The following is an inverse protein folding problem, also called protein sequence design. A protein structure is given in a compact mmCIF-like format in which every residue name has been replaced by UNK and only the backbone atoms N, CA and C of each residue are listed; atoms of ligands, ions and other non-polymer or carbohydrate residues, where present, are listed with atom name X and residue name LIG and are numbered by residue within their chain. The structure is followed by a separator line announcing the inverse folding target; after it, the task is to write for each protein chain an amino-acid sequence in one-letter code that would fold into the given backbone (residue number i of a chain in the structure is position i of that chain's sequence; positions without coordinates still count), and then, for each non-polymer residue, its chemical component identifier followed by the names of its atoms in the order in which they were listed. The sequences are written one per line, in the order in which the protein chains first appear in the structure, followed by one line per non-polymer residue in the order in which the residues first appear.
data_IF_499240715349
#
_entry.id   IF_499240715349
#
_cell.length_a   1.000
_cell.length_b   1.000
_cell.length_c   1.000
_cell.angle_alpha   90.00
_cell.angle_beta   90.00
_cell.angle_gamma   90.00
#
_symmetry.space_group_name_H-M   'P 1'
#
loop_
_entity.id
_entity.type
_entity.pdbx_description
1 polymer ?
2 non-polymer ?
3 water ?
#
# COMPACT_ATOMS: atom_id res chain seq x y z
N UNK A 9 24.33 -9.01 1.43
CA UNK A 9 24.55 -8.09 0.32
C UNK A 9 25.17 -8.82 -0.87
N UNK A 10 24.34 -9.44 -1.71
CA UNK A 10 24.77 -9.79 -3.05
C UNK A 10 25.11 -8.51 -3.80
N UNK A 11 26.19 -8.54 -4.58
CA UNK A 11 26.50 -7.42 -5.46
C UNK A 11 26.03 -7.73 -6.87
N UNK A 12 25.44 -6.74 -7.51
CA UNK A 12 24.96 -6.87 -8.89
C UNK A 12 25.65 -5.79 -9.72
N UNK A 13 26.49 -6.21 -10.67
CA UNK A 13 27.17 -5.27 -11.56
C UNK A 13 26.17 -4.49 -12.38
N UNK A 14 26.45 -3.20 -12.57
CA UNK A 14 25.58 -2.36 -13.40
C UNK A 14 25.45 -2.96 -14.79
N UNK A 15 26.52 -3.56 -15.31
CA UNK A 15 26.52 -4.14 -16.65
C UNK A 15 25.83 -5.49 -16.71
N UNK A 16 25.50 -6.05 -15.56
CA UNK A 16 24.72 -7.27 -15.48
C UNK A 16 23.24 -7.01 -15.70
N UNK A 17 22.84 -5.76 -15.86
CA UNK A 17 21.44 -5.41 -15.98
C UNK A 17 21.17 -4.78 -17.34
N UNK A 18 19.97 -5.01 -17.79
CA UNK A 18 19.45 -4.45 -19.03
C UNK A 18 18.23 -3.65 -18.60
N UNK A 19 18.30 -2.33 -18.70
CA UNK A 19 17.23 -1.48 -18.21
C UNK A 19 16.20 -1.23 -19.31
N UNK A 20 14.92 -1.32 -18.93
CA UNK A 20 13.81 -1.27 -19.87
C UNK A 20 13.08 0.07 -19.81
N UNK A 21 12.60 0.48 -18.64
CA UNK A 21 11.69 1.61 -18.51
C UNK A 21 11.70 2.07 -17.06
N UNK A 22 11.44 3.36 -16.87
CA UNK A 22 11.56 3.94 -15.54
C UNK A 22 10.23 4.49 -15.05
N UNK A 23 9.89 4.16 -13.80
CA UNK A 23 8.78 4.79 -13.13
C UNK A 23 9.38 5.79 -12.15
N UNK A 24 9.52 5.84 -12.19
CA UNK A 24 9.28 7.11 -11.47
C UNK A 24 9.51 8.35 -12.35
N UNK A 25 10.70 8.96 -12.34
CA UNK A 25 11.00 10.09 -13.24
C UNK A 25 12.48 10.35 -13.50
N UNK A 26 13.33 9.32 -13.40
CA UNK A 26 14.79 9.45 -13.61
C UNK A 26 15.48 9.91 -12.34
N UNK A 27 14.68 10.28 -11.35
CA UNK A 27 15.25 10.86 -10.11
C UNK A 27 15.67 9.79 -9.12
N UNK A 28 16.19 10.22 -7.97
CA UNK A 28 16.54 9.26 -6.91
C UNK A 28 15.23 8.78 -6.29
N UNK A 29 15.01 7.47 -6.27
CA UNK A 29 13.73 6.92 -5.78
C UNK A 29 12.94 6.35 -6.93
N UNK A 30 13.38 6.63 -8.15
CA UNK A 30 12.68 6.15 -9.37
C UNK A 30 12.98 4.68 -9.57
N UNK A 31 11.96 3.92 -9.98
CA UNK A 31 12.12 2.45 -10.13
C UNK A 31 12.22 2.06 -11.59
N UNK A 32 13.26 1.33 -11.95
CA UNK A 32 13.40 0.78 -13.29
C UNK A 32 12.89 -0.65 -13.27
N UNK A 33 12.24 -1.05 -14.35
CA UNK A 33 12.12 -2.47 -14.68
C UNK A 33 13.34 -2.87 -15.48
N UNK A 34 13.88 -4.05 -15.20
CA UNK A 34 15.12 -4.47 -15.84
C UNK A 34 15.24 -6.00 -15.85
N UNK A 35 16.13 -6.49 -16.72
CA UNK A 35 16.50 -7.89 -16.81
C UNK A 35 17.86 -8.09 -16.19
N UNK A 36 17.97 -9.05 -15.28
CA UNK A 36 19.23 -9.41 -14.64
C UNK A 36 19.88 -10.45 -15.51
N UNK A 37 20.91 -10.06 -16.28
CA UNK A 37 21.40 -10.90 -17.37
C UNK A 37 22.15 -12.12 -16.84
N UNK A 38 22.95 -11.95 -15.78
CA UNK A 38 23.61 -13.11 -15.16
C UNK A 38 22.60 -14.17 -14.74
N UNK A 39 21.41 -13.75 -14.31
CA UNK A 39 20.42 -14.62 -13.70
C UNK A 39 19.18 -14.82 -14.56
N UNK A 40 19.05 -14.12 -15.69
CA UNK A 40 17.89 -14.27 -16.56
C UNK A 40 16.57 -14.05 -15.82
N UNK A 41 16.58 -13.11 -14.86
CA UNK A 41 15.42 -12.78 -14.02
C UNK A 41 15.00 -11.33 -14.27
N UNK A 42 13.70 -11.11 -14.39
CA UNK A 42 13.13 -9.77 -14.51
C UNK A 42 13.15 -9.09 -13.13
N UNK A 43 13.65 -7.85 -13.05
CA UNK A 43 13.91 -7.22 -11.76
C UNK A 43 13.43 -5.77 -11.74
N UNK A 44 13.29 -5.25 -10.52
CA UNK A 44 13.10 -3.84 -10.24
C UNK A 44 14.39 -3.27 -9.67
N UNK A 45 14.70 -2.02 -10.02
CA UNK A 45 15.94 -1.37 -9.57
C UNK A 45 15.60 0.06 -9.17
N UNK A 46 15.91 0.43 -7.93
CA UNK A 46 15.58 1.75 -7.41
C UNK A 46 16.85 2.58 -7.41
N UNK A 47 16.77 3.75 -8.02
CA UNK A 47 17.92 4.65 -8.12
C UNK A 47 18.12 5.36 -6.78
N UNK A 48 19.25 5.09 -6.14
CA UNK A 48 19.62 5.74 -4.89
C UNK A 48 20.89 6.54 -5.14
N UNK A 49 21.04 7.68 -4.46
CA UNK A 49 22.26 8.44 -4.72
C UNK A 49 23.45 7.91 -3.92
N UNK A 50 23.23 6.92 -3.06
CA UNK A 50 24.29 6.03 -2.55
C UNK A 50 23.67 4.86 -1.79
N UNK A 51 24.46 3.96 -1.20
CA UNK A 51 23.93 2.89 -0.36
C UNK A 51 24.55 2.96 1.03
N UNK A 52 23.70 2.88 2.07
CA UNK A 52 24.15 2.79 3.46
C UNK A 52 24.49 1.34 3.79
N UNK A 53 25.77 1.10 4.10
CA UNK A 53 26.22 -0.24 4.47
C UNK A 53 25.46 -0.76 5.68
N UNK A 54 25.12 0.12 6.61
CA UNK A 54 24.35 -0.27 7.79
C UNK A 54 22.97 -0.79 7.42
N UNK A 55 22.53 -0.58 6.18
CA UNK A 55 21.23 -1.05 5.74
C UNK A 55 21.21 -2.54 5.45
N UNK A 56 22.24 -3.28 5.88
CA UNK A 56 22.22 -4.73 5.71
C UNK A 56 21.05 -5.34 6.45
N UNK A 57 20.73 -4.79 7.62
CA UNK A 57 19.67 -5.33 8.48
C UNK A 57 18.44 -5.68 7.67
N UNK A 58 18.05 -4.84 6.71
CA UNK A 58 16.84 -5.08 5.94
C UNK A 58 16.98 -6.12 4.84
N UNK A 59 18.21 -6.44 4.44
CA UNK A 59 18.40 -7.43 3.38
C UNK A 59 18.03 -8.83 3.81
N UNK A 60 17.74 -9.03 5.09
CA UNK A 60 17.46 -10.36 5.65
C UNK A 60 15.94 -10.59 5.78
N UNK A 61 15.14 -9.64 5.29
CA UNK A 61 13.69 -9.75 5.39
C UNK A 61 13.20 -10.62 4.25
N UNK A 62 12.29 -11.54 4.54
CA UNK A 62 11.81 -12.47 3.53
C UNK A 62 10.40 -12.91 3.92
N UNK A 63 9.43 -12.64 3.06
CA UNK A 63 8.05 -13.01 3.29
C UNK A 63 7.30 -12.91 1.98
N UNK A 64 6.43 -13.90 1.72
CA UNK A 64 5.76 -14.00 0.43
C UNK A 64 4.91 -12.78 0.10
N UNK A 65 4.60 -11.94 1.09
CA UNK A 65 3.82 -10.73 0.88
C UNK A 65 4.65 -9.45 1.02
N UNK A 66 5.98 -9.54 0.99
CA UNK A 66 6.81 -8.35 0.79
C UNK A 66 7.76 -8.59 -0.38
N UNK A 67 8.07 -7.50 -1.11
CA UNK A 67 8.97 -7.62 -2.27
C UNK A 67 10.32 -8.18 -1.83
N UNK A 68 10.93 -9.00 -2.69
CA UNK A 68 12.10 -9.78 -2.29
C UNK A 68 13.39 -9.08 -2.72
N UNK A 69 14.29 -8.88 -1.76
CA UNK A 69 15.62 -8.35 -2.05
C UNK A 69 16.44 -9.32 -2.89
N UNK A 70 17.18 -8.77 -3.87
CA UNK A 70 18.09 -9.55 -4.71
C UNK A 70 19.54 -9.14 -4.53
N UNK A 71 19.83 -7.85 -4.50
CA UNK A 71 21.19 -7.40 -4.40
C UNK A 71 21.27 -5.89 -4.52
N UNK A 72 22.51 -5.38 -4.51
CA UNK A 72 22.76 -3.95 -4.52
C UNK A 72 23.74 -3.60 -5.63
N UNK A 73 23.55 -2.43 -6.23
CA UNK A 73 24.44 -1.93 -7.26
C UNK A 73 25.42 -0.97 -6.59
N UNK A 74 26.71 -1.31 -6.62
CA UNK A 74 27.74 -0.49 -6.00
C UNK A 74 28.82 -0.06 -6.99
N UNK A 75 28.45 0.73 -7.98
CA UNK A 75 29.41 1.29 -8.93
C UNK A 75 29.16 2.80 -9.00
N UNK A 76 29.80 3.58 -8.13
CA UNK A 76 29.70 5.04 -8.23
C UNK A 76 29.94 5.51 -9.65
N UNK A 77 29.07 6.37 -10.18
CA UNK A 77 27.96 7.01 -9.46
C UNK A 77 26.64 6.23 -9.45
N UNK A 78 26.63 4.98 -9.91
CA UNK A 78 25.39 4.19 -10.03
C UNK A 78 25.19 3.36 -8.77
N UNK A 79 24.16 3.71 -8.00
CA UNK A 79 23.81 3.06 -6.74
C UNK A 79 22.34 2.65 -6.80
N UNK A 80 22.06 1.38 -6.54
CA UNK A 80 20.69 0.92 -6.67
C UNK A 80 20.43 -0.28 -5.79
N UNK A 81 19.14 -0.49 -5.53
CA UNK A 81 18.68 -1.71 -4.88
C UNK A 81 17.90 -2.51 -5.92
N UNK A 82 18.13 -3.83 -5.96
CA UNK A 82 17.49 -4.72 -6.92
C UNK A 82 16.59 -5.70 -6.18
N UNK A 83 15.34 -5.82 -6.64
CA UNK A 83 14.33 -6.68 -6.04
C UNK A 83 13.59 -7.44 -7.14
N UNK A 84 12.75 -8.39 -6.72
CA UNK A 84 11.89 -9.07 -7.68
C UNK A 84 10.98 -8.05 -8.37
N UNK A 85 10.50 -8.43 -9.55
CA UNK A 85 9.51 -7.64 -10.27
C UNK A 85 8.20 -8.40 -10.34
N UNK A 86 7.12 -7.77 -9.88
CA UNK A 86 5.82 -8.42 -9.79
C UNK A 86 5.07 -8.24 -11.11
N UNK A 87 4.77 -9.36 -11.77
CA UNK A 87 4.42 -9.33 -13.19
C UNK A 87 3.19 -8.49 -13.47
N UNK A 88 2.22 -8.45 -12.56
CA UNK A 88 0.90 -7.91 -12.89
C UNK A 88 0.69 -6.46 -12.41
N UNK A 89 1.74 -5.77 -12.02
CA UNK A 89 1.61 -4.35 -11.76
C UNK A 89 1.20 -4.01 -10.34
N UNK A 90 0.93 -2.72 -10.14
CA UNK A 90 0.56 -2.24 -8.83
C UNK A 90 -0.91 -2.50 -8.54
N UNK A 91 -1.22 -2.71 -7.25
CA UNK A 91 -2.61 -2.74 -6.79
C UNK A 91 -3.36 -1.51 -7.27
N UNK A 92 -2.75 -0.33 -7.16
CA UNK A 92 -3.40 0.89 -7.59
C UNK A 92 -3.85 0.79 -9.03
N UNK A 93 -2.92 0.53 -9.95
CA UNK A 93 -3.26 0.46 -11.37
C UNK A 93 -4.36 -0.57 -11.62
N UNK A 94 -4.40 -1.66 -10.83
CA UNK A 94 -5.39 -2.70 -11.03
C UNK A 94 -6.77 -2.26 -10.54
N UNK A 95 -6.83 -1.68 -9.33
CA UNK A 95 -8.11 -1.29 -8.74
C UNK A 95 -8.81 -0.26 -9.62
N UNK A 96 -8.08 0.73 -10.12
CA UNK A 96 -8.66 1.77 -10.96
C UNK A 96 -8.61 1.44 -12.43
N UNK A 97 -8.72 0.16 -12.78
CA UNK A 97 -8.91 -0.29 -14.14
C UNK A 97 -10.24 -1.03 -14.18
N UNK A 98 -10.70 -1.37 -15.37
CA UNK A 98 -11.90 -2.18 -15.48
C UNK A 98 -11.63 -3.63 -15.16
N UNK A 99 -10.36 -4.01 -14.97
CA UNK A 99 -10.06 -5.37 -14.56
C UNK A 99 -10.60 -5.66 -13.16
N UNK A 100 -10.71 -4.64 -12.30
CA UNK A 100 -11.17 -4.88 -10.93
C UNK A 100 -12.64 -5.31 -10.87
N UNK A 101 -13.39 -5.22 -11.97
CA UNK A 101 -14.75 -5.74 -11.98
C UNK A 101 -14.77 -7.26 -11.74
N UNK A 102 -13.66 -7.96 -11.93
CA UNK A 102 -13.65 -9.39 -11.68
C UNK A 102 -13.52 -9.75 -10.21
N UNK A 103 -13.48 -8.76 -9.33
CA UNK A 103 -13.19 -8.99 -7.92
C UNK A 103 -14.45 -9.44 -7.21
N UNK A 104 -14.43 -10.64 -6.64
CA UNK A 104 -15.52 -11.07 -5.77
C UNK A 104 -15.05 -10.95 -4.31
N UNK A 105 -15.86 -11.45 -3.38
CA UNK A 105 -15.49 -11.32 -1.98
C UNK A 105 -14.31 -12.22 -1.63
N UNK A 106 -14.26 -13.42 -2.20
CA UNK A 106 -13.12 -14.29 -1.99
C UNK A 106 -11.83 -13.61 -2.45
N UNK A 107 -11.91 -12.84 -3.54
CA UNK A 107 -10.77 -12.07 -4.04
C UNK A 107 -10.36 -11.00 -3.04
N UNK A 108 -11.32 -10.17 -2.61
CA UNK A 108 -11.05 -9.11 -1.65
C UNK A 108 -10.36 -9.71 -0.42
N UNK A 109 -10.98 -10.76 0.13
CA UNK A 109 -10.48 -11.37 1.35
C UNK A 109 -9.06 -11.86 1.18
N UNK A 110 -8.80 -12.61 0.10
CA UNK A 110 -7.44 -13.10 -0.14
C UNK A 110 -6.44 -11.94 -0.17
N UNK A 111 -6.75 -10.89 -0.93
CA UNK A 111 -5.82 -9.76 -1.08
C UNK A 111 -5.67 -8.97 0.21
N UNK A 112 -6.75 -8.85 1.01
CA UNK A 112 -6.64 -8.13 2.27
C UNK A 112 -5.90 -8.96 3.30
N UNK A 113 -6.01 -10.29 3.22
CA UNK A 113 -5.19 -11.16 4.05
C UNK A 113 -3.71 -11.07 3.66
N UNK A 114 -3.44 -11.03 2.35
CA UNK A 114 -2.08 -10.88 1.81
C UNK A 114 -1.39 -9.65 2.40
N UNK A 115 -2.06 -8.50 2.35
CA UNK A 115 -1.45 -7.27 2.83
C UNK A 115 -1.32 -7.31 4.35
N UNK A 116 -2.36 -7.77 5.04
CA UNK A 116 -2.34 -7.83 6.49
C UNK A 116 -1.24 -8.77 6.98
N UNK A 117 -1.02 -9.86 6.25
CA UNK A 117 0.00 -10.82 6.67
C UNK A 117 1.41 -10.29 6.39
N UNK A 118 1.61 -9.62 5.27
CA UNK A 118 2.89 -8.99 5.04
C UNK A 118 3.19 -7.91 6.06
N UNK A 119 2.17 -7.13 6.44
CA UNK A 119 2.38 -6.12 7.48
C UNK A 119 2.62 -6.77 8.84
N UNK A 120 1.89 -7.83 9.16
CA UNK A 120 2.17 -8.48 10.42
C UNK A 120 3.62 -8.97 10.47
N UNK A 121 4.14 -9.47 9.36
CA UNK A 121 5.54 -9.87 9.33
C UNK A 121 6.46 -8.70 9.65
N UNK A 122 6.32 -7.58 8.90
CA UNK A 122 7.22 -6.43 9.13
C UNK A 122 7.11 -5.91 10.57
N UNK A 123 5.92 -5.98 11.17
CA UNK A 123 5.73 -5.41 12.50
C UNK A 123 6.26 -6.32 13.59
N UNK A 124 6.09 -7.65 13.45
CA UNK A 124 6.32 -8.54 14.59
C UNK A 124 7.15 -9.79 14.30
N UNK A 125 7.49 -10.13 13.07
CA UNK A 125 8.04 -11.46 12.82
C UNK A 125 9.49 -11.46 12.34
N UNK A 126 10.01 -10.32 11.88
CA UNK A 126 11.29 -10.12 11.22
C UNK A 126 12.40 -9.81 12.20
N UNK A 127 13.67 -9.99 11.76
CA UNK A 127 14.83 -9.54 12.55
C UNK A 127 14.78 -8.15 13.18
N UNK A 128 14.09 -7.21 12.55
CA UNK A 128 13.95 -5.87 13.10
C UNK A 128 12.53 -5.40 12.81
N UNK A 129 11.89 -4.86 13.85
CA UNK A 129 10.57 -4.27 13.69
C UNK A 129 10.62 -3.19 12.63
N UNK A 130 9.74 -3.31 11.62
CA UNK A 130 9.59 -2.30 10.60
C UNK A 130 8.18 -1.72 10.68
N UNK A 131 8.08 -0.43 10.96
CA UNK A 131 6.86 0.33 10.72
C UNK A 131 7.01 1.01 9.37
N UNK A 132 6.05 0.79 8.48
CA UNK A 132 6.21 1.22 7.09
C UNK A 132 6.07 2.72 6.92
N UNK A 133 5.04 3.33 7.51
CA UNK A 133 4.71 4.76 7.44
C UNK A 133 4.25 5.24 6.06
N UNK A 134 4.43 4.43 5.02
CA UNK A 134 4.00 4.85 3.70
C UNK A 134 3.24 3.73 2.98
N UNK A 135 2.52 2.89 3.71
CA UNK A 135 1.72 1.86 3.06
C UNK A 135 0.59 2.49 2.25
N UNK A 136 0.38 1.99 1.04
CA UNK A 136 -0.69 2.49 0.18
C UNK A 136 -0.78 1.60 -1.05
N UNK A 137 -1.89 1.74 -1.76
CA UNK A 137 -2.16 0.84 -2.90
C UNK A 137 -1.13 0.99 -4.01
N UNK A 138 -0.46 2.14 -4.11
CA UNK A 138 0.61 2.25 -5.09
C UNK A 138 1.89 1.54 -4.66
N UNK A 139 2.01 1.18 -3.38
CA UNK A 139 3.15 0.47 -2.81
C UNK A 139 2.90 -1.04 -2.64
N UNK A 140 1.81 -1.57 -3.17
CA UNK A 140 1.54 -3.01 -3.16
C UNK A 140 1.48 -3.48 -4.60
N UNK A 141 2.17 -4.60 -4.91
CA UNK A 141 2.24 -5.10 -6.28
C UNK A 141 1.71 -6.53 -6.34
N UNK A 142 1.42 -6.97 -7.57
CA UNK A 142 0.75 -8.24 -7.83
C UNK A 142 1.73 -9.16 -8.58
N UNK A 143 2.17 -10.22 -7.92
CA UNK A 143 3.01 -11.21 -8.57
C UNK A 143 2.20 -12.00 -9.60
N UNK A 144 2.90 -12.87 -10.35
CA UNK A 144 2.23 -13.61 -11.43
C UNK A 144 1.06 -14.45 -10.93
N UNK A 145 1.14 -14.97 -9.71
CA UNK A 145 0.08 -15.83 -9.18
C UNK A 145 -0.91 -15.06 -8.30
N UNK A 146 -1.12 -13.77 -8.56
CA UNK A 146 -2.04 -13.00 -7.76
C UNK A 146 -1.56 -12.65 -6.36
N UNK A 147 -0.50 -13.29 -5.85
CA UNK A 147 0.03 -12.97 -4.54
C UNK A 147 0.52 -11.54 -4.51
N UNK A 148 0.11 -10.79 -3.46
CA UNK A 148 0.46 -9.39 -3.25
C UNK A 148 1.77 -9.28 -2.47
N UNK A 149 2.50 -8.20 -2.73
CA UNK A 149 3.84 -7.96 -2.19
C UNK A 149 3.93 -6.50 -1.83
N UNK A 150 4.30 -6.21 -0.58
CA UNK A 150 4.47 -4.85 -0.11
C UNK A 150 5.85 -4.35 -0.53
N UNK A 151 5.88 -3.17 -1.14
CA UNK A 151 7.08 -2.47 -1.55
C UNK A 151 7.39 -1.31 -0.60
N UNK A 152 8.63 -0.84 -0.68
CA UNK A 152 9.05 0.43 -0.10
C UNK A 152 8.98 0.44 1.42
N UNK A 153 9.07 -0.74 2.05
CA UNK A 153 8.87 -0.81 3.50
C UNK A 153 10.08 -0.30 4.29
N UNK A 154 11.25 -0.27 3.67
CA UNK A 154 12.45 0.27 4.29
C UNK A 154 12.73 1.71 3.98
N UNK A 155 11.80 2.41 3.31
CA UNK A 155 12.09 3.76 2.83
C UNK A 155 12.09 4.78 3.95
N UNK A 156 11.13 4.70 4.87
CA UNK A 156 11.00 5.70 5.92
C UNK A 156 12.19 5.73 6.88
N UNK A 157 12.95 4.64 6.98
CA UNK A 157 14.08 4.58 7.91
C UNK A 157 15.41 4.93 7.23
N UNK A 158 15.64 4.48 6.00
CA UNK A 158 16.93 4.65 5.36
C UNK A 158 16.94 5.71 4.25
N UNK A 159 16.23 5.45 3.15
CA UNK A 159 16.20 6.36 2.01
C UNK A 159 14.92 7.18 2.05
N UNK A 160 14.94 8.24 2.86
CA UNK A 160 13.82 9.17 3.01
C UNK A 160 13.69 10.14 1.82
N UNK A 161 14.59 10.03 0.81
CA UNK A 161 14.46 10.77 -0.44
C UNK A 161 13.46 10.15 -1.40
N UNK A 162 13.09 8.88 -1.19
CA UNK A 162 12.20 8.19 -2.13
C UNK A 162 10.77 8.72 -2.02
N UNK A 163 10.36 9.15 -0.82
CA UNK A 163 8.97 9.50 -0.52
C UNK A 163 8.66 10.97 -0.82
N UNK A 164 9.41 11.90 -0.23
CA UNK A 164 9.19 13.33 -0.43
C UNK A 164 10.51 14.06 -0.63
N UNK A 166 2.70 14.15 -5.08
CA UNK A 166 3.90 14.12 -4.25
C UNK A 166 3.58 13.55 -2.87
N UNK A 167 4.11 14.20 -1.82
CA UNK A 167 3.52 13.98 -0.50
C UNK A 167 2.13 14.59 -0.40
N UNK A 168 1.71 15.37 -1.40
CA UNK A 168 0.32 15.76 -1.49
C UNK A 168 -0.53 14.60 -2.01
N UNK A 169 0.04 13.74 -2.86
CA UNK A 169 -0.60 12.54 -3.36
C UNK A 169 -0.66 11.39 -2.40
N UNK A 170 -0.23 11.59 -1.16
CA UNK A 170 -0.19 10.54 -0.16
C UNK A 170 -1.06 10.82 1.06
N UNK A 171 -1.56 12.03 1.23
CA UNK A 171 -2.42 12.30 2.39
C UNK A 171 -3.61 11.37 2.54
N UNK A 172 -4.29 10.89 1.48
CA UNK A 172 -5.45 10.03 1.73
C UNK A 172 -5.11 8.75 2.48
N UNK A 173 -3.84 8.33 2.44
CA UNK A 173 -3.40 7.11 3.10
C UNK A 173 -2.64 7.35 4.41
N UNK A 174 -2.32 8.61 4.75
CA UNK A 174 -1.53 8.90 5.94
C UNK A 174 -2.41 9.02 7.16
N UNK A 175 -2.03 8.33 8.23
CA UNK A 175 -2.69 8.54 9.50
C UNK A 175 -2.56 10.00 9.91
N UNK A 176 -3.54 10.51 10.62
CA UNK A 176 -3.44 11.86 11.20
C UNK A 176 -2.13 12.17 11.92
N UNK A 177 -1.68 11.27 12.78
CA UNK A 177 -0.45 11.54 13.53
C UNK A 177 0.75 11.58 12.61
N UNK A 178 0.71 10.84 11.49
CA UNK A 178 1.76 10.97 10.50
C UNK A 178 1.68 12.32 9.83
N UNK A 179 0.46 12.81 9.56
CA UNK A 179 0.30 14.11 8.93
C UNK A 179 0.87 15.22 9.80
N UNK A 180 0.63 15.17 11.10
CA UNK A 180 1.09 16.22 12.00
C UNK A 180 2.55 16.06 12.42
N UNK A 181 3.25 15.02 11.94
CA UNK A 181 4.61 14.68 12.37
C UNK A 181 4.66 14.39 13.88
N UNK A 182 3.61 13.75 14.38
CA UNK A 182 3.45 13.46 15.81
C UNK A 182 4.17 12.18 16.20
N UNK A 183 4.17 11.81 17.49
CA UNK A 183 4.56 10.45 17.86
C UNK A 183 3.76 9.43 17.05
N UNK A 184 4.45 8.38 16.60
CA UNK A 184 3.90 7.45 15.63
C UNK A 184 4.12 6.02 16.12
N UNK A 185 3.08 5.20 16.01
CA UNK A 185 3.14 3.79 16.39
C UNK A 185 2.84 2.93 15.18
N UNK A 186 3.07 1.61 15.34
CA UNK A 186 2.82 0.68 14.26
C UNK A 186 1.41 0.77 13.70
N UNK A 187 0.47 1.30 14.48
CA UNK A 187 -0.94 1.35 14.06
C UNK A 187 -1.18 2.44 13.01
N UNK A 188 -0.19 3.28 12.71
CA UNK A 188 -0.30 4.14 11.54
C UNK A 188 -0.38 3.28 10.27
N UNK A 189 0.32 2.15 10.25
CA UNK A 189 0.15 1.25 9.11
C UNK A 189 -1.23 0.62 9.08
N UNK A 190 -1.92 0.55 10.22
CA UNK A 190 -3.27 0.01 10.24
C UNK A 190 -4.25 0.98 9.58
N UNK A 191 -4.13 2.27 9.89
CA UNK A 191 -4.93 3.28 9.20
C UNK A 191 -4.73 3.21 7.68
N UNK A 192 -3.48 3.14 7.23
CA UNK A 192 -3.26 3.13 5.78
C UNK A 192 -3.83 1.87 5.15
N UNK A 193 -3.81 0.76 5.88
CA UNK A 193 -4.37 -0.49 5.36
C UNK A 193 -5.87 -0.37 5.13
N UNK A 194 -6.59 0.25 6.07
CA UNK A 194 -8.02 0.40 5.92
C UNK A 194 -8.38 1.23 4.72
N UNK A 195 -7.52 2.18 4.35
CA UNK A 195 -7.73 2.88 3.09
C UNK A 195 -7.54 1.93 1.92
N UNK A 196 -6.52 1.06 1.99
CA UNK A 196 -6.32 0.08 0.93
C UNK A 196 -7.53 -0.83 0.82
N UNK A 197 -8.06 -1.25 1.96
CA UNK A 197 -9.26 -2.08 1.97
C UNK A 197 -10.42 -1.35 1.27
N UNK A 198 -10.73 -0.14 1.74
CA UNK A 198 -11.74 0.71 1.10
C UNK A 198 -11.51 0.86 -0.39
N UNK A 199 -10.26 0.96 -0.82
CA UNK A 199 -9.99 1.03 -2.25
C UNK A 199 -10.43 -0.26 -2.92
N UNK A 200 -10.14 -1.40 -2.31
CA UNK A 200 -10.55 -2.66 -2.91
C UNK A 200 -12.06 -2.78 -2.98
N UNK A 201 -12.77 -2.30 -1.97
CA UNK A 201 -14.22 -2.44 -1.94
C UNK A 201 -14.90 -1.51 -2.94
N UNK A 202 -14.49 -0.24 -2.99
CA UNK A 202 -15.16 0.74 -3.82
C UNK A 202 -14.50 0.90 -5.19
N UNK A 203 -13.23 0.55 -5.31
CA UNK A 203 -12.45 0.73 -6.53
C UNK A 203 -12.45 2.19 -6.95
N UNK A 204 -12.34 3.07 -5.98
CA UNK A 204 -12.27 4.51 -6.22
C UNK A 204 -10.92 5.05 -5.79
N UNK A 205 -10.61 6.24 -6.32
CA UNK A 205 -9.43 6.97 -5.86
C UNK A 205 -9.86 7.71 -4.59
N UNK A 206 -9.24 7.42 -3.44
CA UNK A 206 -9.68 8.05 -2.19
C UNK A 206 -9.55 9.57 -2.25
N UNK A 207 -10.61 10.27 -1.86
CA UNK A 207 -10.63 11.74 -1.87
C UNK A 207 -10.31 12.29 -3.26
N UNK A 208 -10.84 11.64 -4.29
CA UNK A 208 -10.45 11.94 -5.66
C UNK A 208 -10.72 13.39 -6.03
N UNK A 209 -9.71 14.05 -6.60
CA UNK A 209 -9.86 15.41 -7.07
C UNK A 209 -9.52 16.48 -6.05
N UNK A 210 -9.33 16.13 -4.79
CA UNK A 210 -9.21 17.16 -3.76
C UNK A 210 -7.77 17.67 -3.69
N UNK A 211 -7.59 18.74 -2.92
CA UNK A 211 -6.26 19.23 -2.59
C UNK A 211 -5.69 18.43 -1.43
N UNK A 212 -4.41 18.12 -1.51
CA UNK A 212 -3.76 17.42 -0.40
C UNK A 212 -3.94 18.13 0.94
N UNK A 213 -3.82 19.45 0.94
CA UNK A 213 -3.92 20.17 2.21
C UNK A 213 -5.34 20.16 2.74
N UNK A 214 -6.33 20.09 1.85
CA UNK A 214 -7.72 19.98 2.29
C UNK A 214 -7.97 18.63 2.94
N UNK A 215 -7.47 17.56 2.31
CA UNK A 215 -7.62 16.23 2.88
C UNK A 215 -6.89 16.15 4.21
N UNK A 216 -5.62 16.59 4.22
CA UNK A 216 -4.87 16.67 5.47
C UNK A 216 -5.69 17.38 6.55
N UNK A 217 -6.19 18.57 6.23
CA UNK A 217 -7.07 19.27 7.14
C UNK A 217 -8.31 18.47 7.53
N UNK A 218 -9.00 17.89 6.55
CA UNK A 218 -10.26 17.22 6.87
C UNK A 218 -10.04 16.03 7.79
N UNK A 219 -9.03 15.21 7.46
CA UNK A 219 -8.75 14.02 8.26
C UNK A 219 -8.36 14.41 9.68
N UNK A 220 -7.64 15.52 9.85
CA UNK A 220 -7.03 15.86 11.14
C UNK A 220 -7.97 16.68 12.04
N UNK A 221 -8.70 17.67 11.51
CA UNK A 221 -9.56 18.49 12.37
C UNK A 221 -10.99 18.03 12.48
N UNK A 222 -11.55 17.58 11.37
CA UNK A 222 -12.96 17.27 11.31
C UNK A 222 -13.21 15.78 11.41
N UNK A 223 -12.15 14.99 11.65
CA UNK A 223 -12.26 13.52 11.72
C UNK A 223 -12.95 12.97 10.48
N UNK A 224 -12.77 13.65 9.36
CA UNK A 224 -13.34 13.18 8.11
C UNK A 224 -12.66 11.87 7.72
N UNK A 225 -13.47 10.93 7.24
CA UNK A 225 -13.01 9.65 6.73
C UNK A 225 -13.70 9.40 5.40
N UNK A 226 -13.20 8.41 4.67
CA UNK A 226 -13.72 8.12 3.34
C UNK A 226 -15.15 7.58 3.43
N UNK A 227 -16.03 8.05 2.56
CA UNK A 227 -17.41 7.59 2.53
C UNK A 227 -17.45 6.07 2.44
N UNK A 228 -18.12 5.46 3.40
CA UNK A 228 -18.49 4.04 3.35
C UNK A 228 -19.90 3.94 2.80
N UNK A 229 -20.10 3.33 1.63
CA UNK A 229 -21.45 3.23 1.10
C UNK A 229 -22.39 2.57 2.09
N UNK A 230 -23.64 3.04 2.12
CA UNK A 230 -24.59 2.52 3.09
C UNK A 230 -24.87 1.04 2.87
N UNK A 231 -24.69 0.54 1.64
CA UNK A 231 -24.98 -0.86 1.35
C UNK A 231 -23.77 -1.76 1.52
N UNK A 232 -22.66 -1.21 2.01
CA UNK A 232 -21.50 -2.03 2.32
C UNK A 232 -21.75 -2.88 3.57
N UNK A 233 -21.36 -4.15 3.57
CA UNK A 233 -21.68 -5.02 4.70
C UNK A 233 -21.07 -4.51 6.01
N UNK A 234 -21.90 -4.49 7.07
CA UNK A 234 -21.46 -3.94 8.35
C UNK A 234 -20.09 -4.46 8.76
N UNK A 235 -19.82 -5.74 8.51
CA UNK A 235 -18.54 -6.30 8.92
C UNK A 235 -17.38 -5.55 8.29
N UNK A 236 -17.50 -5.24 7.00
CA UNK A 236 -16.46 -4.44 6.36
C UNK A 236 -16.48 -3.01 6.89
N UNK A 237 -17.67 -2.41 7.04
CA UNK A 237 -17.79 -1.05 7.54
C UNK A 237 -17.12 -0.89 8.88
N UNK A 238 -17.41 -1.81 9.80
CA UNK A 238 -16.85 -1.70 11.15
C UNK A 238 -15.35 -1.98 11.17
N UNK A 239 -14.86 -2.84 10.28
CA UNK A 239 -13.42 -3.04 10.19
C UNK A 239 -12.75 -1.75 9.74
N UNK A 240 -13.30 -1.12 8.69
CA UNK A 240 -12.80 0.17 8.27
C UNK A 240 -12.77 1.17 9.42
N UNK A 241 -13.85 1.23 10.19
CA UNK A 241 -13.96 2.21 11.30
C UNK A 241 -12.86 2.00 12.33
N UNK A 242 -12.61 0.77 12.71
CA UNK A 242 -11.62 0.52 13.78
C UNK A 242 -10.24 0.90 13.25
N UNK A 243 -10.00 0.65 11.97
CA UNK A 243 -8.69 0.94 11.34
C UNK A 243 -8.51 2.45 11.20
N UNK A 244 -9.58 3.23 11.33
CA UNK A 244 -9.51 4.69 11.07
C UNK A 244 -9.67 5.53 12.34
N UNK A 245 -9.59 4.93 13.53
CA UNK A 245 -9.73 5.66 14.78
C UNK A 245 -8.68 6.74 14.84
N UNK A 246 -9.13 7.98 15.01
CA UNK A 246 -8.20 9.07 15.29
C UNK A 246 -7.19 8.68 16.36
N UNK A 247 -7.63 7.99 17.40
CA UNK A 247 -6.76 7.63 18.51
C UNK A 247 -6.05 6.33 18.18
N UNK A 248 -4.82 6.44 17.66
CA UNK A 248 -4.05 5.29 17.18
C UNK A 248 -4.10 4.11 18.12
N UNK A 249 -4.21 4.35 19.43
CA UNK A 249 -4.27 3.26 20.40
C UNK A 249 -5.57 2.48 20.33
N UNK A 250 -6.55 2.97 19.57
CA UNK A 250 -7.83 2.29 19.45
C UNK A 250 -7.95 1.57 18.12
N UNK A 251 -6.86 1.45 17.39
CA UNK A 251 -6.86 0.73 16.12
C UNK A 251 -6.34 -0.69 16.31
N UNK A 252 -6.83 -1.63 15.53
CA UNK A 252 -6.34 -3.01 15.65
C UNK A 252 -4.90 -3.18 15.17
N UNK A 253 -4.20 -4.11 15.82
CA UNK A 253 -2.97 -4.66 15.26
C UNK A 253 -3.30 -5.58 14.07
N UNK A 254 -2.26 -5.86 13.26
CA UNK A 254 -2.42 -6.73 12.12
C UNK A 254 -2.67 -8.19 12.51
N UNK A 255 -2.25 -8.60 13.71
CA UNK A 255 -2.62 -9.93 14.17
C UNK A 255 -4.13 -10.01 14.38
N UNK A 256 -4.71 -8.93 14.91
CA UNK A 256 -6.15 -8.87 15.14
C UNK A 256 -6.89 -8.77 13.82
N UNK A 257 -6.37 -7.96 12.88
CA UNK A 257 -6.97 -7.88 11.55
C UNK A 257 -7.02 -9.27 10.91
N UNK A 258 -5.89 -9.97 10.95
CA UNK A 258 -5.86 -11.32 10.39
C UNK A 258 -6.94 -12.17 11.05
N UNK A 259 -7.06 -12.08 12.37
CA UNK A 259 -8.08 -12.87 13.04
C UNK A 259 -9.48 -12.39 12.66
N UNK A 260 -9.65 -11.09 12.42
CA UNK A 260 -10.95 -10.59 11.99
C UNK A 260 -11.31 -11.11 10.61
N UNK A 261 -10.37 -11.07 9.66
CA UNK A 261 -10.68 -11.61 8.34
C UNK A 261 -11.03 -13.09 8.41
N UNK A 262 -10.43 -13.84 9.35
CA UNK A 262 -10.80 -15.24 9.50
C UNK A 262 -12.28 -15.39 9.85
N UNK A 263 -12.74 -14.62 10.84
CA UNK A 263 -14.15 -14.66 11.24
C UNK A 263 -15.08 -14.30 10.09
N UNK A 264 -14.82 -13.16 9.44
CA UNK A 264 -15.60 -12.78 8.26
C UNK A 264 -15.69 -13.90 7.23
N UNK A 265 -14.58 -14.58 6.97
CA UNK A 265 -14.61 -15.62 5.95
C UNK A 265 -15.32 -16.90 6.43
N UNK A 266 -15.69 -17.01 7.71
CA UNK A 266 -16.52 -18.12 8.15
C UNK A 266 -17.98 -17.75 8.26
N UNK A 267 -18.33 -16.49 7.99
CA UNK A 267 -19.70 -16.02 8.11
C UNK A 267 -20.44 -16.40 6.84
N UNK A 268 -21.36 -17.36 6.95
CA UNK A 268 -22.01 -17.91 5.75
C UNK A 268 -22.81 -16.85 5.01
N UNK A 269 -23.30 -15.82 5.71
CA UNK A 269 -24.10 -14.78 5.12
C UNK A 269 -23.30 -13.73 4.35
N UNK A 270 -22.01 -13.55 4.66
CA UNK A 270 -21.26 -12.43 4.11
C UNK A 270 -21.04 -12.51 2.60
N UNK A 271 -20.77 -13.69 2.00
CA UNK A 271 -20.39 -13.70 0.58
C UNK A 271 -21.47 -13.14 -0.35
N UNK A 272 -22.73 -13.54 -0.15
CA UNK A 272 -23.80 -12.95 -0.95
C UNK A 272 -23.94 -11.47 -0.66
N UNK A 273 -23.96 -11.09 0.63
CA UNK A 273 -24.05 -9.68 1.00
C UNK A 273 -22.94 -8.86 0.34
N UNK A 274 -21.71 -9.35 0.40
CA UNK A 274 -20.59 -8.57 -0.13
C UNK A 274 -20.57 -8.55 -1.64
N UNK A 275 -20.79 -9.71 -2.27
CA UNK A 275 -20.78 -9.79 -3.73
C UNK A 275 -21.90 -8.95 -4.34
N UNK A 276 -23.08 -9.00 -3.72
CA UNK A 276 -24.14 -8.07 -4.08
C UNK A 276 -23.63 -6.63 -4.05
N UNK A 277 -23.07 -6.22 -2.91
CA UNK A 277 -22.56 -4.84 -2.78
C UNK A 277 -21.50 -4.54 -3.83
N UNK A 278 -20.57 -5.47 -4.05
CA UNK A 278 -19.47 -5.21 -4.96
C UNK A 278 -19.98 -4.94 -6.38
N UNK A 279 -20.97 -5.72 -6.83
CA UNK A 279 -21.46 -5.64 -8.19
C UNK A 279 -22.58 -4.62 -8.37
N UNK A 280 -22.98 -3.89 -7.33
CA UNK A 280 -23.97 -2.84 -7.51
C UNK A 280 -23.35 -1.44 -7.45
N UNK A 281 -22.11 -1.30 -7.96
CA UNK A 281 -21.40 -0.04 -7.85
C UNK A 281 -22.17 1.09 -8.52
N UNK A 282 -22.86 0.80 -9.62
CA UNK A 282 -23.67 1.80 -10.31
C UNK A 282 -24.76 2.42 -9.44
N UNK A 283 -25.15 1.76 -8.34
CA UNK A 283 -26.10 2.38 -7.40
C UNK A 283 -25.41 3.34 -6.43
N UNK A 284 -24.41 2.85 -5.69
CA UNK A 284 -23.88 3.60 -4.55
C UNK A 284 -22.66 4.46 -4.89
N UNK A 285 -22.20 4.47 -6.13
CA UNK A 285 -21.08 5.35 -6.47
C UNK A 285 -21.46 6.81 -6.31
N UNK A 286 -22.76 7.12 -6.41
CA UNK A 286 -23.19 8.51 -6.25
C UNK A 286 -22.99 8.99 -4.82
N UNK A 287 -23.06 8.08 -3.85
CA UNK A 287 -22.85 8.45 -2.46
C UNK A 287 -21.44 9.00 -2.25
N UNK A 288 -20.44 8.29 -2.77
CA UNK A 288 -19.08 8.80 -2.68
C UNK A 288 -18.92 10.06 -3.51
N UNK A 289 -19.52 10.10 -4.70
CA UNK A 289 -19.31 11.26 -5.54
C UNK A 289 -19.98 12.50 -4.97
N UNK A 290 -21.09 12.32 -4.27
CA UNK A 290 -21.75 13.45 -3.61
C UNK A 290 -20.86 14.02 -2.50
N UNK A 291 -20.29 13.13 -1.67
CA UNK A 291 -19.41 13.61 -0.60
C UNK A 291 -18.22 14.35 -1.18
N UNK A 292 -17.75 13.95 -2.37
CA UNK A 292 -16.62 14.63 -3.00
C UNK A 292 -16.94 16.07 -3.38
N UNK A 293 -18.15 16.34 -3.88
CA UNK A 293 -18.47 17.72 -4.19
C UNK A 293 -18.79 18.50 -2.92
N UNK A 294 -19.45 17.86 -1.95
CA UNK A 294 -19.71 18.54 -0.68
C UNK A 294 -18.41 18.96 -0.02
N UNK A 295 -17.33 18.21 -0.23
CA UNK A 295 -16.03 18.55 0.31
C UNK A 295 -15.30 19.58 -0.56
N UNK A 296 -15.44 19.47 -1.88
CA UNK A 296 -14.85 20.46 -2.76
C UNK A 296 -15.55 21.81 -2.58
N UNK A 297 -16.88 21.81 -2.62
CA UNK A 297 -17.64 23.02 -2.31
C UNK A 297 -17.38 23.51 -0.89
N UNK A 298 -16.87 22.65 -0.02
CA UNK A 298 -16.55 23.04 1.36
C UNK A 298 -15.31 23.91 1.46
N UNK A 299 -14.58 24.13 0.35
CA UNK A 299 -13.57 25.18 0.33
C UNK A 299 -13.97 26.40 -0.48
N UNK A 300 -14.85 26.26 -1.46
CA UNK A 300 -15.30 27.40 -2.24
C UNK A 300 -16.35 28.24 -1.49
#
# INVERSE_FOLDING_TARGET
GAMGSGASFVQIKFDDLQFFENCGGGSFGSVYRAKWISQDKEVAVKKLLKIEKEAEILSVLSHRNIIQFYGVILEPPNYGIVTEYASLGSLYDYINSNRSEEMDMDHIMTWATDVAKGMHYLHMEAPVKVIHRDLKSRNVVIAADGVLKICDFGASRFHNHTTHMSLVGTFPWMAPEVIQSLPVSETCDTYSYGVVLWEMLTREVPFKGLEGLQVAWLVVEKNERLTIPSSCPRSFAELLHQCWEADAKKRPSFKQIISILESMSNDTSLPDKCNSFLHNKAEWRCEIEATLERLKKLERDLSFKEQELK
#
